data_IF_074047586744
#
_entry.id   IF_074047586744
#
_cell.length_a   1.000
_cell.length_b   1.000
_cell.length_c   1.000
_cell.angle_alpha   90.00
_cell.angle_beta   90.00
_cell.angle_gamma   90.00
#
_symmetry.space_group_name_H-M   'P 1'
#
loop_
_entity.id
_entity.type
_entity.pdbx_description
1 polymer ?
#
# COMPACT_ATOMS: atom_id res chain seq x y z
N UNK A 1 7.81 36.94 -2.84
CA UNK A 1 7.93 35.40 -3.78
C UNK A 1 8.28 35.06 -4.89
N UNK A 2 9.48 34.40 -5.41
CA UNK A 2 9.96 34.48 -6.15
C UNK A 2 9.07 33.60 -7.07
N UNK A 3 8.36 33.28 -8.32
CA UNK A 3 7.59 32.20 -9.16
C UNK A 3 9.05 31.43 -9.71
N UNK A 4 8.68 30.15 -9.22
CA UNK A 4 9.63 29.01 -9.92
C UNK A 4 9.23 28.81 -11.43
N UNK A 5 10.24 28.91 -12.27
CA UNK A 5 10.04 28.63 -13.66
C UNK A 5 9.49 27.33 -13.71
N UNK A 6 8.14 26.81 -14.85
CA UNK A 6 8.09 26.16 -15.27
C UNK A 6 8.56 25.15 -15.57
N UNK A 7 8.62 23.55 -15.10
CA UNK A 7 9.18 22.64 -15.33
C UNK A 7 8.87 22.59 -17.04
N UNK A 8 10.12 21.86 -17.68
CA UNK A 8 10.52 21.80 -19.22
C UNK A 8 9.06 20.74 -19.48
N UNK A 9 8.37 20.69 -20.70
CA UNK A 9 7.69 18.88 -20.76
C UNK A 9 7.83 18.27 -21.27
N UNK A 10 7.85 17.18 -20.92
CA UNK A 10 8.60 15.80 -21.28
C UNK A 10 7.77 15.35 -22.68
N UNK A 11 8.90 15.53 -23.77
CA UNK A 11 8.52 15.29 -25.56
C UNK A 11 7.59 14.30 -25.01
N UNK A 12 6.42 14.03 -25.80
CA UNK A 12 5.44 13.00 -26.54
C UNK A 12 6.27 11.49 -26.25
N UNK A 13 6.90 11.68 -27.72
CA UNK A 13 7.76 10.25 -28.19
C UNK A 13 8.69 9.75 -26.76
N UNK A 14 8.99 10.11 -25.98
CA UNK A 14 9.94 9.77 -24.92
C UNK A 14 8.81 9.18 -24.08
N UNK A 15 7.70 9.64 -23.38
CA UNK A 15 6.61 9.13 -22.96
C UNK A 15 5.67 7.50 -23.77
N UNK A 16 6.01 7.96 -25.40
CA UNK A 16 5.37 6.89 -25.57
C UNK A 16 6.16 5.57 -25.69
N UNK A 17 7.61 5.98 -26.10
CA UNK A 17 8.92 4.64 -25.47
C UNK A 17 8.77 4.05 -24.48
N UNK A 18 8.57 5.25 -22.90
CA UNK A 18 8.10 4.72 -21.94
C UNK A 18 6.96 3.60 -21.61
N UNK A 19 6.13 4.10 -22.16
CA UNK A 19 5.11 2.99 -22.43
C UNK A 19 5.05 1.96 -22.95
N UNK A 20 5.48 2.04 -24.42
CA UNK A 20 6.09 0.83 -25.11
C UNK A 20 6.82 -0.39 -23.94
N UNK A 21 8.13 0.30 -23.69
CA UNK A 21 8.77 -0.27 -22.99
C UNK A 21 8.15 -0.92 -21.51
N UNK A 22 7.59 0.01 -20.95
CA UNK A 22 6.27 -1.07 -19.87
C UNK A 22 5.20 -2.22 -20.02
N UNK A 23 4.95 -2.09 -21.48
CA UNK A 23 4.14 -2.96 -22.14
C UNK A 23 5.04 -4.25 -22.41
N UNK A 24 5.88 -4.11 -23.01
CA UNK A 24 6.87 -5.06 -23.36
C UNK A 24 7.72 -6.22 -21.96
N UNK A 25 7.49 -5.27 -20.69
CA UNK A 25 8.49 -5.53 -19.67
C UNK A 25 7.21 -5.26 -18.50
N UNK A 26 6.13 -6.35 -18.45
CA UNK A 26 5.14 -6.33 -17.62
C UNK A 26 5.39 -6.31 -15.77
N UNK A 27 5.26 -5.58 -15.39
CA UNK A 27 5.72 -5.85 -14.06
C UNK A 27 4.30 -6.43 -13.02
N UNK A 28 4.94 -7.30 -12.33
CA UNK A 28 4.00 -8.28 -11.25
C UNK A 28 3.25 -7.10 -10.27
N UNK A 29 2.00 -6.92 -10.30
CA UNK A 29 1.02 -6.49 -9.83
C UNK A 29 1.49 -6.52 -8.00
N UNK A 30 1.33 -5.50 -6.62
CA UNK A 30 1.49 -5.90 -5.96
C UNK A 30 0.44 -6.52 -5.11
N UNK A 31 0.47 -7.63 -3.77
CA UNK A 31 -0.65 -8.44 -3.88
C UNK A 31 -1.56 -7.63 -3.00
N UNK A 32 -1.60 -6.47 -2.50
CA UNK A 32 -2.95 -5.76 -1.92
C UNK A 32 -3.57 -5.13 -2.82
N UNK A 33 -3.12 -5.09 -4.68
CA UNK A 33 -4.00 -4.24 -5.60
C UNK A 33 -4.95 -4.29 -5.30
N UNK A 34 -6.20 -5.25 -5.20
CA UNK A 34 -7.48 -5.26 -5.31
C UNK A 34 -8.28 -5.17 -3.85
N UNK A 35 -7.29 -4.86 -2.65
CA UNK A 35 -7.74 -4.46 -1.15
C UNK A 35 -8.66 -2.84 -1.75
N UNK A 36 -9.85 -2.69 -1.21
CA UNK A 36 -10.20 -1.39 -1.36
C UNK A 36 -10.21 -0.92 0.31
N UNK A 37 -10.66 0.10 0.31
CA UNK A 37 -10.62 0.82 1.63
C UNK A 37 -11.86 0.50 2.49
N UNK A 38 -12.61 -0.42 1.83
CA UNK A 38 -13.85 -0.88 2.51
C UNK A 38 -13.74 -2.38 2.97
N UNK A 39 -12.72 -3.46 2.40
CA UNK A 39 -12.23 -4.37 2.77
C UNK A 39 -11.23 -4.53 4.07
N UNK A 40 -10.16 -3.06 4.20
CA UNK A 40 -9.47 -2.80 5.44
C UNK A 40 -10.28 -1.90 6.55
N UNK A 41 -11.15 -1.54 6.02
CA UNK A 41 -12.44 -0.88 7.09
C UNK A 41 -13.23 -2.46 8.22
N UNK A 42 -13.48 -3.53 7.44
CA UNK A 42 -14.42 -4.51 7.54
C UNK A 42 -13.17 -5.29 8.15
N UNK A 43 -12.18 -5.48 8.34
CA UNK A 43 -10.88 -6.20 8.65
C UNK A 43 -10.82 -5.49 9.93
N UNK A 44 -10.42 -4.43 9.69
CA UNK A 44 -9.76 -3.68 11.24
C UNK A 44 -11.03 -3.58 12.42
N UNK A 45 -12.02 -3.44 12.01
CA UNK A 45 -13.29 -2.91 12.94
C UNK A 45 -13.23 -4.26 13.45
N UNK A 46 -13.54 -5.38 12.73
CA UNK A 46 -13.86 -6.60 13.18
C UNK A 46 -12.61 -6.93 14.08
N UNK A 47 -11.38 -7.63 13.71
CA UNK A 47 -9.79 -7.75 14.01
C UNK A 47 -10.05 -7.32 15.65
N UNK A 48 -9.59 -8.52 16.75
CA UNK A 48 -9.27 -8.11 17.97
C UNK A 48 -8.03 -7.67 18.19
N UNK A 49 -7.33 -6.97 19.70
CA UNK A 49 -6.07 -7.09 19.93
C UNK A 49 -5.57 -8.63 19.94
N UNK A 50 -4.41 -8.48 19.63
CA UNK A 50 -3.82 -9.44 19.31
C UNK A 50 -3.82 -10.20 17.59
N UNK A 51 -4.83 -9.84 16.49
CA UNK A 51 -4.73 -10.24 15.50
C UNK A 51 -3.41 -9.95 14.85
N UNK A 52 -3.35 -10.78 13.38
CA UNK A 52 -2.44 -9.70 13.10
C UNK A 52 -2.47 -8.62 11.77
N UNK A 53 -1.70 -7.84 12.11
CA UNK A 53 -1.81 -6.74 10.97
C UNK A 53 -0.43 -6.41 10.16
N UNK A 54 -1.24 -6.27 9.15
CA UNK A 54 -0.14 -5.61 8.12
C UNK A 54 0.31 -4.19 7.74
N UNK A 55 1.53 -3.61 7.86
CA UNK A 55 1.86 -2.30 7.66
C UNK A 55 2.18 -2.49 6.04
N UNK A 56 1.97 -2.03 5.00
CA UNK A 56 2.29 -1.43 3.85
C UNK A 56 3.42 0.06 3.89
N UNK A 57 4.50 -0.33 3.70
CA UNK A 57 5.23 0.94 3.03
C UNK A 57 5.56 1.07 1.77
N UNK A 58 5.71 2.18 1.08
CA UNK A 58 6.25 2.56 0.16
C UNK A 58 7.16 3.51 0.02
N UNK A 59 8.33 3.84 -0.07
CA UNK A 59 9.30 4.33 0.14
C UNK A 59 10.38 4.04 -1.45
N UNK A 60 11.03 4.98 -1.79
CA UNK A 60 11.77 5.21 -2.80
C UNK A 60 12.17 3.97 -4.42
N UNK A 61 10.39 3.83 -4.09
CA UNK A 61 10.07 3.26 -5.42
C UNK A 61 10.62 1.35 -4.82
N UNK A 62 10.38 1.63 -3.44
CA UNK A 62 10.27 -0.12 -2.87
C UNK A 62 9.13 -0.42 -1.94
N UNK A 63 8.66 -1.45 -2.19
CA UNK A 63 7.38 -1.51 -1.43
C UNK A 63 8.07 -2.56 -0.34
N UNK A 64 7.67 -2.52 0.71
CA UNK A 64 8.02 -3.56 1.82
C UNK A 64 6.64 -3.73 2.70
N UNK A 65 6.12 -4.84 3.21
CA UNK A 65 5.00 -5.28 3.67
C UNK A 65 5.59 -5.84 5.95
N UNK A 66 4.70 -5.45 6.74
CA UNK A 66 5.51 -5.19 8.30
C UNK A 66 4.87 -6.01 8.37
N UNK A 67 4.16 -7.58 8.56
CA UNK A 67 3.73 -8.31 9.68
C UNK A 67 3.83 -7.85 10.77
N UNK A 68 3.01 -7.98 11.95
CA UNK A 68 2.81 -7.42 13.09
C UNK A 68 1.66 -7.64 13.97
N UNK A 69 0.84 -7.04 15.34
CA UNK A 69 -0.25 -7.32 15.99
C UNK A 69 -1.06 -6.06 15.98
N UNK A 70 -1.89 -6.37 16.06
CA UNK A 70 -2.84 -5.09 17.13
C UNK A 70 -2.61 -5.68 18.60
N UNK A 71 -2.42 -4.07 18.67
CA UNK A 71 -1.97 -3.67 20.67
C UNK A 71 -3.08 -3.36 20.88
N UNK A 72 -3.50 -2.91 20.48
CA UNK A 72 -4.91 -1.54 20.91
C UNK A 72 -5.34 -0.88 20.38
N UNK A 73 -6.88 -1.24 20.77
CA UNK A 73 -8.26 -0.36 19.52
C UNK A 73 -8.76 0.47 20.23
N UNK A 74 -9.01 1.73 19.72
CA UNK A 74 -10.14 3.20 20.12
C UNK A 74 -11.08 3.21 19.57
N UNK A 75 -12.40 2.85 19.31
CA UNK A 75 -13.22 2.57 18.78
C UNK A 75 -14.14 4.06 18.32
N UNK A 76 -14.01 4.61 19.43
CA UNK A 76 -14.32 5.88 19.75
C UNK A 76 -13.57 7.21 18.67
N UNK A 77 -12.41 6.59 18.57
CA UNK A 77 -11.53 7.83 18.24
C UNK A 77 -11.27 7.22 16.21
N UNK A 78 -12.05 5.73 15.42
CA UNK A 78 -11.50 5.23 15.02
C UNK A 78 -10.05 4.18 14.56
N UNK A 79 -9.45 3.74 15.47
CA UNK A 79 -8.15 4.14 15.74
C UNK A 79 -7.91 2.44 16.03
N UNK A 80 -6.67 1.91 15.23
CA UNK A 80 -5.77 1.02 15.68
C UNK A 80 -5.04 0.70 16.04
N UNK A 81 -4.25 0.18 16.46
CA UNK A 81 -2.71 0.50 17.57
C UNK A 81 -1.53 -0.85 16.75
N UNK A 82 -0.99 -0.49 15.80
CA UNK A 82 -0.42 -1.82 15.78
C UNK A 82 1.12 -1.46 16.37
N UNK A 83 1.64 -2.88 16.58
CA UNK A 83 3.28 -3.44 16.58
C UNK A 83 3.75 -3.97 15.66
N UNK A 84 4.90 -3.34 15.05
CA UNK A 84 5.39 -3.53 14.03
C UNK A 84 6.89 -3.74 13.84
N UNK A 85 8.00 -4.17 13.03
CA UNK A 85 9.46 -4.06 13.12
C UNK A 85 9.87 -2.26 12.90
N UNK A 86 8.31 -1.58 12.20
CA UNK A 86 8.97 -0.01 12.54
C UNK A 86 8.72 0.75 13.80
N UNK A 87 9.86 1.30 13.97
CA UNK A 87 9.51 1.73 15.66
C UNK A 87 8.59 2.72 15.50
N UNK A 88 8.03 2.38 16.61
CA UNK A 88 6.69 3.26 17.18
C UNK A 88 5.73 3.35 16.95
N UNK A 89 4.90 2.79 17.89
CA UNK A 89 3.40 1.98 17.91
C UNK A 89 2.47 2.79 17.05
N UNK A 90 2.47 2.49 15.88
CA UNK A 90 1.78 2.95 14.09
C UNK A 90 0.29 2.86 14.86
N UNK A 91 -0.28 4.16 14.70
CA UNK A 91 -1.85 4.37 15.01
C UNK A 91 -2.37 4.72 13.48
N UNK A 92 -3.16 3.91 12.90
CA UNK A 92 -4.14 3.31 12.20
C UNK A 92 -5.15 3.72 12.38
N UNK A 93 -6.14 4.56 10.98
CA UNK A 93 -7.64 4.94 11.02
C UNK A 93 -8.10 3.45 10.68
N UNK A 94 -8.58 2.80 11.56
CA UNK A 94 -9.33 1.68 10.91
C UNK A 94 -10.21 2.00 9.53
N UNK A 95 -11.16 2.78 9.27
CA UNK A 95 -11.92 3.39 8.31
C UNK A 95 -11.42 3.30 6.41
N UNK A 96 -10.23 3.50 6.93
CA UNK A 96 -9.46 3.28 5.30
C UNK A 96 -7.79 2.84 5.67
N UNK A 97 -7.07 2.17 6.97
CA UNK A 97 -5.85 1.94 6.86
C UNK A 97 -5.06 3.18 7.08
N UNK A 98 -5.06 4.37 6.56
CA UNK A 98 -3.96 5.61 6.93
C UNK A 98 -3.21 5.85 7.86
N UNK A 99 -2.49 5.87 8.24
CA UNK A 99 -1.52 6.33 9.19
C UNK A 99 -1.87 7.50 9.96
N UNK A 100 -2.60 7.44 11.22
CA UNK A 100 -3.18 9.08 11.93
C UNK A 100 -1.92 10.07 11.74
N UNK A 101 -0.53 9.62 11.97
CA UNK A 101 -0.11 10.93 11.92
C UNK A 101 0.54 11.14 10.51
N UNK A 102 0.67 10.23 9.67
CA UNK A 102 1.04 11.12 8.27
C UNK A 102 -0.15 10.37 7.22
N UNK A 103 -1.19 11.14 7.26
CA UNK A 103 -2.70 10.04 6.53
C UNK A 103 -2.43 10.53 5.04
N UNK A 104 -1.83 11.06 4.48
CA UNK A 104 -1.19 11.22 3.03
C UNK A 104 0.23 10.43 2.50
N UNK A 105 0.91 10.08 3.70
CA UNK A 105 2.20 9.47 3.72
C UNK A 105 1.88 8.08 2.70
N UNK A 106 3.21 7.48 2.78
CA UNK A 106 2.86 6.28 2.36
C UNK A 106 3.44 4.89 3.24
N UNK A 107 2.15 5.07 4.11
CA UNK A 107 2.52 3.90 4.90
C UNK A 107 0.97 3.47 5.55
N UNK A 108 0.43 2.78 5.10
CA UNK A 108 -0.96 2.38 5.50
C UNK A 108 -1.17 0.47 5.48
N UNK A 109 -2.51 0.59 6.06
CA UNK A 109 -2.66 -0.56 6.52
C UNK A 109 -3.46 -1.51 5.35
N UNK A 110 -2.66 -2.94 5.11
CA UNK A 110 -3.73 -3.74 4.37
C UNK A 110 -4.39 -4.75 5.13
N UNK A 111 -5.14 -5.46 4.47
CA UNK A 111 -5.81 -6.74 4.88
C UNK A 111 -4.61 -7.77 4.96
N UNK A 112 -4.32 -8.55 5.94
CA UNK A 112 -3.26 -9.44 6.01
C UNK A 112 -3.86 -11.04 5.45
N UNK A 113 -4.00 -10.68 3.95
CA UNK A 113 -4.59 -11.80 3.50
C UNK A 113 -3.54 -12.82 2.73
N UNK A 114 -3.49 -14.01 2.57
CA UNK A 114 -2.92 -15.27 2.39
C UNK A 114 -1.73 -14.85 1.46
N UNK A 115 -1.89 -14.09 0.43
CA UNK A 115 -0.81 -13.45 -0.65
C UNK A 115 -0.12 -12.24 -0.22
N UNK A 116 -0.23 -11.59 0.87
CA UNK A 116 0.18 -10.36 1.06
C UNK A 116 1.15 -10.98 2.43
N UNK A 117 0.54 -11.72 3.15
CA UNK A 117 1.66 -12.71 3.58
C UNK A 117 2.37 -13.64 3.33
N UNK A 118 2.24 -14.46 2.57
CA UNK A 118 3.09 -14.77 1.47
C UNK A 118 4.40 -14.11 0.83
N UNK A 119 3.88 -12.95 0.49
CA UNK A 119 4.42 -12.03 -0.30
C UNK A 119 5.95 -11.58 0.76
N UNK A 120 5.73 -10.86 2.16
CA UNK A 120 6.11 -10.62 3.11
C UNK A 120 7.42 -11.29 3.43
N UNK A 121 6.85 -12.80 3.47
CA UNK A 121 7.93 -14.02 3.92
C UNK A 121 8.81 -13.92 2.76
N UNK A 122 8.82 -13.97 1.63
CA UNK A 122 9.45 -14.15 0.49
C UNK A 122 10.30 -12.69 0.20
N UNK A 123 9.78 -11.75 0.68
CA UNK A 123 10.52 -10.09 0.60
C UNK A 123 10.49 -9.54 1.88
N UNK A 124 11.40 -10.03 3.12
CA UNK A 124 11.65 -9.17 3.97
C UNK A 124 12.21 -8.09 4.36
N UNK A 125 13.20 -7.41 3.26
CA UNK A 125 13.27 -6.35 2.56
C UNK A 125 12.04 -5.75 1.79
N UNK A 126 11.40 -5.62 1.19
CA UNK A 126 11.06 -5.17 0.43
C UNK A 126 11.35 -5.51 -0.99
N UNK A 127 10.57 -4.99 -1.72
CA UNK A 127 10.88 -5.12 -3.40
C UNK A 127 10.64 -3.90 -4.39
N UNK A 128 11.49 -3.60 -5.09
CA UNK A 128 11.21 -2.81 -6.43
C UNK A 128 10.48 -3.04 -7.44
N UNK A 129 10.43 -4.56 -8.09
CA UNK A 129 9.89 -5.09 -8.92
C UNK A 129 8.69 -5.39 -9.00
N UNK A 130 7.74 -4.87 -8.62
CA UNK A 130 6.60 -4.54 -7.83
C UNK A 130 5.80 -3.43 -8.20
N UNK A 131 4.65 -2.90 -8.86
CA UNK A 131 3.47 -2.32 -9.71
C UNK A 131 2.43 -2.04 -8.54
N UNK A 132 1.96 -1.03 -8.22
CA UNK A 132 0.41 -0.26 -7.50
C UNK A 132 -0.28 -0.18 -8.92
N UNK A 133 0.45 0.08 -10.10
CA UNK A 133 -1.09 0.86 -11.21
C UNK A 133 -0.65 -0.47 -12.03
N UNK A 134 -2.20 -0.43 -12.35
CA UNK A 134 -2.92 -1.19 -13.16
C UNK A 134 -2.40 -1.01 -14.40
N UNK A 135 -1.02 -1.73 -15.62
CA UNK A 135 -1.17 -1.16 -16.98
C UNK A 135 -1.97 -1.99 -17.90
N UNK A 136 -2.55 -1.70 -18.92
CA UNK A 136 -3.39 -2.37 -19.99
C UNK A 136 -3.32 -3.68 -20.13
N UNK A 137 -2.05 -4.56 -19.47
CA UNK A 137 -1.15 -5.90 -19.27
C UNK A 137 -2.40 -6.78 -18.60
N UNK A 138 -2.44 -5.58 -17.57
CA UNK A 138 -3.46 -6.61 -16.45
C UNK A 138 -4.94 -6.65 -16.49
N UNK A 139 -5.61 -6.65 -17.35
CA UNK A 139 -7.01 -6.57 -17.80
C UNK A 139 -7.42 -5.66 -16.92
N UNK A 140 -8.93 -5.64 -17.25
CA UNK A 140 -9.91 -4.48 -15.93
C UNK A 140 -9.97 -4.87 -14.96
N UNK A 141 -9.94 -4.09 -13.93
CA UNK A 141 -10.49 -4.64 -12.43
C UNK A 141 -11.34 -5.73 -12.34
N UNK A 142 -11.37 -6.89 -11.93
CA UNK A 142 -12.66 -8.01 -11.92
C UNK A 142 -14.04 -7.01 -11.02
N UNK A 143 -14.95 -7.05 -11.87
CA UNK A 143 -16.34 -6.52 -11.39
C UNK A 143 -16.60 -7.35 -10.28
N UNK A 144 -16.78 -6.86 -9.16
CA UNK A 144 -17.73 -7.73 -8.17
C UNK A 144 -19.06 -7.55 -8.06
N UNK A 145 -20.04 -8.61 -8.64
CA UNK A 145 -21.07 -9.04 -8.28
C UNK A 145 -21.64 -8.75 -6.78
#
# INVERSE_FOLDING_TARGET
MMKLPPLPKVPQSTIDTMREYSMRNPRPLLPCIDQTEDDVAAYYRAAEVGAVAVVRRGYGGMTTYFPGKITGKNPRAGRAYVDCPHGGGSAFYMKHGRNCFHPKGQTDLVVPNEEVLAWAAKHPHGSSAYTSIRGPEHGPTPSRE
#
